data_IF_375502508961
#
_entry.id   IF_375502508961
#
_cell.length_a   1.000
_cell.length_b   1.000
_cell.length_c   1.000
_cell.angle_alpha   90.00
_cell.angle_beta   90.00
_cell.angle_gamma   90.00
#
_symmetry.space_group_name_H-M   'P 1'
#
loop_
_entity.id
_entity.type
_entity.pdbx_description
1 polymer ?
#
# COMPACT_ATOMS: atom_id res chain seq x y z
N UNK A 1 38.72 35.10 8.74
CA UNK A 1 37.99 35.00 9.73
C UNK A 1 38.51 33.01 9.27
N UNK A 2 39.14 32.52 9.83
CA UNK A 2 39.64 31.17 9.78
C UNK A 2 39.03 30.10 10.67
N UNK A 3 38.69 28.80 10.10
CA UNK A 3 38.84 27.91 10.95
C UNK A 3 38.40 26.81 10.41
N UNK A 4 39.40 25.77 9.99
CA UNK A 4 39.66 24.66 9.61
C UNK A 4 40.33 24.28 11.08
N UNK A 5 39.00 22.82 11.60
CA UNK A 5 39.65 22.09 12.67
C UNK A 5 40.67 20.68 12.30
N UNK A 6 41.46 20.65 12.48
CA UNK A 6 42.53 19.30 11.87
C UNK A 6 42.37 19.29 13.26
N UNK A 7 41.98 17.61 13.42
CA UNK A 7 42.61 16.71 15.07
C UNK A 7 43.32 15.64 14.18
N UNK A 8 44.69 15.78 14.36
CA UNK A 8 45.82 14.99 14.37
C UNK A 8 46.14 14.35 15.66
N UNK A 9 46.26 13.18 15.67
CA UNK A 9 46.83 12.32 17.09
C UNK A 9 47.26 11.38 16.37
N UNK A 10 48.60 11.73 16.72
CA UNK A 10 49.62 11.07 16.46
C UNK A 10 50.36 10.11 17.77
N UNK A 11 49.68 8.92 17.78
CA UNK A 11 50.22 7.72 18.79
C UNK A 11 51.36 6.95 18.02
N UNK A 12 52.41 7.63 17.95
CA UNK A 12 53.81 6.77 18.70
C UNK A 12 53.52 5.50 17.71
N UNK A 13 54.90 5.09 17.07
CA UNK A 13 55.55 3.54 16.83
C UNK A 13 56.37 3.16 18.32
N UNK A 14 56.23 2.47 18.20
CA UNK A 14 57.20 1.34 18.87
C UNK A 14 56.99 -0.46 17.78
N UNK A 15 57.87 -0.80 17.26
CA UNK A 15 58.95 -1.06 17.52
C UNK A 15 58.82 -2.94 17.76
N UNK A 16 59.62 -3.20 16.36
CA UNK A 16 60.09 -4.86 16.25
C UNK A 16 59.66 -5.86 16.87
N UNK A 17 59.32 -6.86 16.00
CA UNK A 17 59.76 -8.54 16.27
C UNK A 17 59.49 -8.97 15.34
N UNK A 18 60.69 -9.84 14.50
CA UNK A 18 60.73 -10.47 13.61
C UNK A 18 59.75 -12.21 13.70
N UNK A 19 59.19 -12.36 12.08
CA UNK A 19 58.65 -14.11 12.46
C UNK A 19 58.07 -14.35 11.46
N UNK A 20 58.68 -14.50 10.07
CA UNK A 20 58.03 -15.32 8.93
C UNK A 20 58.04 -16.86 9.64
N UNK A 21 56.67 -17.43 10.17
CA UNK A 21 56.54 -18.92 10.23
C UNK A 21 55.23 -18.95 9.62
N UNK A 22 54.95 -19.51 8.40
CA UNK A 22 54.93 -20.55 7.85
C UNK A 22 54.32 -21.79 8.36
N UNK A 23 53.21 -22.14 8.94
CA UNK A 23 52.51 -23.94 9.29
C UNK A 23 51.05 -23.46 9.32
N UNK A 24 50.93 -24.26 8.87
CA UNK A 24 49.32 -25.02 8.90
C UNK A 24 48.08 -24.30 9.12
N UNK A 25 47.89 -25.13 7.57
CA UNK A 25 46.28 -25.38 7.51
C UNK A 25 45.17 -26.02 8.48
N UNK A 26 44.41 -25.32 9.29
CA UNK A 26 43.10 -25.32 9.69
C UNK A 26 41.75 -25.24 9.32
N UNK A 27 41.24 -25.93 8.63
CA UNK A 27 40.10 -26.30 8.33
C UNK A 27 38.94 -25.39 9.28
N UNK A 28 39.11 -24.21 9.07
CA UNK A 28 38.45 -23.41 9.92
C UNK A 28 36.42 -23.35 9.01
N UNK A 29 36.09 -23.96 9.43
CA UNK A 29 34.35 -24.02 9.24
C UNK A 29 34.07 -22.62 9.30
N UNK A 30 34.17 -21.82 8.37
CA UNK A 30 33.42 -20.02 8.45
C UNK A 30 32.00 -20.74 8.64
N UNK A 31 31.62 -20.43 9.72
CA UNK A 31 29.90 -20.13 10.47
C UNK A 31 29.41 -18.89 10.11
N UNK A 32 29.50 -18.43 8.81
CA UNK A 32 29.12 -17.07 8.15
C UNK A 32 27.71 -17.66 8.81
N UNK A 33 27.33 -17.17 9.93
CA UNK A 33 25.90 -17.01 10.69
C UNK A 33 24.98 -16.50 9.66
N UNK A 34 24.55 -16.94 8.41
CA UNK A 34 23.40 -16.29 7.64
C UNK A 34 22.71 -16.51 8.97
N UNK A 35 22.11 -15.02 9.11
CA UNK A 35 20.61 -14.85 9.83
C UNK A 35 19.83 -15.20 8.50
N UNK A 36 19.48 -16.45 8.74
CA UNK A 36 18.37 -17.02 7.89
C UNK A 36 17.05 -16.74 8.52
N UNK A 37 16.07 -16.14 7.77
CA UNK A 37 14.42 -15.88 7.63
C UNK A 37 13.81 -17.28 7.74
N UNK A 38 12.74 -17.32 9.05
CA UNK A 38 12.00 -18.63 9.62
C UNK A 38 11.45 -19.21 7.90
N UNK A 39 11.84 -20.52 7.90
CA UNK A 39 11.26 -21.12 6.05
C UNK A 39 11.91 -21.00 5.11
N UNK A 40 12.86 -20.29 5.22
CA UNK A 40 13.55 -19.53 4.03
C UNK A 40 15.46 -20.60 3.48
N UNK A 41 14.99 -22.06 4.17
CA UNK A 41 15.66 -23.03 3.68
C UNK A 41 15.10 -23.55 3.10
N UNK A 42 13.45 -23.93 3.17
CA UNK A 42 12.71 -24.57 2.83
C UNK A 42 12.53 -25.05 1.05
N UNK A 43 13.38 -25.10 0.23
CA UNK A 43 12.64 -24.69 -1.17
C UNK A 43 11.88 -25.81 -1.93
N UNK A 44 10.36 -24.79 -2.34
CA UNK A 44 9.73 -25.45 -2.86
C UNK A 44 9.64 -25.45 -4.67
N UNK A 45 10.36 -24.65 -5.47
CA UNK A 45 10.96 -24.58 -6.44
C UNK A 45 12.34 -23.83 -7.02
N UNK A 46 12.65 -24.52 -8.52
CA UNK A 46 13.73 -23.74 -8.87
C UNK A 46 13.12 -22.94 -10.25
N UNK A 47 14.02 -21.66 -10.25
CA UNK A 47 13.70 -20.62 -11.82
C UNK A 47 15.16 -20.31 -12.09
N UNK A 48 15.84 -21.13 -13.27
CA UNK A 48 16.91 -21.06 -14.31
C UNK A 48 17.72 -20.79 -12.65
N UNK A 49 17.48 -21.79 -11.65
CA UNK A 49 18.82 -21.88 -10.86
C UNK A 49 18.52 -20.99 -9.54
N UNK A 50 17.32 -20.36 -9.40
CA UNK A 50 17.00 -19.18 -8.27
C UNK A 50 15.82 -20.14 -7.33
N UNK A 51 16.24 -20.48 -6.39
CA UNK A 51 15.37 -20.88 -5.40
C UNK A 51 14.16 -19.72 -4.98
N UNK A 52 12.94 -20.87 -5.30
CA UNK A 52 11.62 -19.98 -4.38
C UNK A 52 11.37 -20.89 -3.00
N UNK A 53 11.44 -20.34 -2.13
CA UNK A 53 11.49 -20.63 -0.87
C UNK A 53 9.99 -20.63 -0.11
N UNK A 54 9.74 -21.83 0.54
CA UNK A 54 8.38 -21.37 1.37
C UNK A 54 7.95 -20.09 2.12
N UNK A 55 9.39 -19.06 2.44
CA UNK A 55 9.15 -18.21 2.97
C UNK A 55 8.61 -16.84 1.58
N UNK A 56 9.45 -17.12 0.70
CA UNK A 56 8.48 -16.62 -0.49
C UNK A 56 7.01 -16.65 -0.66
N UNK A 57 6.87 -17.42 -0.48
CA UNK A 57 5.12 -18.19 -0.82
C UNK A 57 4.37 -17.69 0.58
N UNK A 58 4.64 -18.03 1.37
CA UNK A 58 4.50 -17.37 2.95
C UNK A 58 4.26 -15.93 2.97
N UNK A 59 5.47 -15.28 2.31
CA UNK A 59 5.23 -13.64 2.87
C UNK A 59 4.44 -12.94 1.48
N UNK A 60 3.99 -13.51 0.17
CA UNK A 60 2.86 -13.33 -0.68
C UNK A 60 1.71 -13.64 -0.22
N UNK A 61 1.34 -14.38 0.71
CA UNK A 61 0.28 -14.80 1.05
C UNK A 61 -0.17 -13.31 2.32
N UNK A 62 0.97 -13.24 2.89
CA UNK A 62 0.50 -12.11 3.67
C UNK A 62 0.75 -10.73 3.78
N UNK A 63 1.10 -10.53 2.81
CA UNK A 63 1.33 -8.85 1.76
C UNK A 63 -0.31 -9.04 0.81
N UNK A 64 -0.30 -9.76 0.36
CA UNK A 64 -1.55 -9.81 -1.29
C UNK A 64 -2.90 -10.29 -0.70
N UNK A 65 -2.87 -11.29 0.29
CA UNK A 65 -4.15 -11.92 1.06
C UNK A 65 -4.68 -11.37 2.05
N UNK A 66 -5.18 -10.22 1.91
CA UNK A 66 -5.91 -9.46 2.97
C UNK A 66 -7.02 -10.40 3.69
N UNK A 67 -7.06 -11.81 3.68
CA UNK A 67 -8.03 -13.03 3.23
C UNK A 67 -8.07 -13.40 4.98
N UNK A 68 -9.13 -13.69 5.27
CA UNK A 68 -9.37 -14.27 6.76
C UNK A 68 -8.50 -15.69 7.14
N UNK A 69 -7.81 -16.11 8.09
CA UNK A 69 -7.20 -17.37 8.90
C UNK A 69 -7.43 -18.65 8.12
N UNK A 70 -8.69 -18.78 7.41
CA UNK A 70 -9.06 -20.09 6.91
C UNK A 70 -8.52 -19.83 5.22
N UNK A 71 -8.34 -19.14 4.32
CA UNK A 71 -8.04 -19.09 3.05
C UNK A 71 -6.06 -19.27 3.47
N UNK A 72 -5.70 -18.71 4.05
CA UNK A 72 -4.16 -18.84 4.70
C UNK A 72 -3.84 -20.06 4.68
N UNK A 73 -5.29 -21.42 5.11
CA UNK A 73 -4.75 -23.06 5.15
C UNK A 73 -5.23 -23.37 4.16
N UNK A 74 -5.25 -23.05 3.02
CA UNK A 74 -5.76 -23.82 1.77
C UNK A 74 -4.75 -23.82 1.41
N UNK A 75 -4.38 -25.27 0.65
CA UNK A 75 -3.04 -25.87 -0.10
C UNK A 75 -3.21 -25.59 -1.54
N UNK A 76 -4.56 -25.20 -2.05
CA UNK A 76 -4.53 -24.88 -3.27
C UNK A 76 -4.27 -23.68 -3.24
N UNK A 77 -4.29 -22.71 -2.77
CA UNK A 77 -4.27 -21.53 -2.43
C UNK A 77 -2.71 -21.25 -2.72
N UNK A 78 -1.64 -21.96 -1.76
CA UNK A 78 -0.68 -21.68 -1.75
C UNK A 78 0.04 -22.17 -2.98
N UNK A 79 -0.28 -23.03 -3.70
CA UNK A 79 0.17 -24.07 -4.99
C UNK A 79 0.04 -23.03 -5.80
N UNK A 80 -1.34 -22.24 -6.08
CA UNK A 80 -1.60 -21.01 -6.88
C UNK A 80 -0.60 -20.08 -6.77
N UNK A 81 -0.26 -19.44 -5.58
CA UNK A 81 0.91 -18.58 -5.14
C UNK A 81 2.26 -19.12 -6.04
N UNK A 82 2.73 -20.01 -5.65
CA UNK A 82 3.72 -20.83 -5.64
C UNK A 82 3.52 -20.74 -7.79
N UNK A 83 3.01 -21.32 -8.51
CA UNK A 83 2.82 -20.88 -9.71
C UNK A 83 2.88 -19.52 -10.25
N UNK A 84 2.28 -18.62 -9.62
CA UNK A 84 2.52 -17.09 -9.88
C UNK A 84 3.74 -16.73 -9.12
N UNK A 85 4.31 -17.16 -8.33
CA UNK A 85 5.92 -16.78 -7.94
C UNK A 85 7.17 -17.08 -9.04
N UNK A 86 6.33 -18.18 -9.78
CA UNK A 86 7.41 -19.26 -10.66
C UNK A 86 7.51 -18.21 -11.92
N UNK A 87 6.26 -18.12 -12.33
CA UNK A 87 5.90 -17.58 -13.86
C UNK A 87 6.59 -15.97 -13.22
N UNK A 88 6.17 -15.23 -12.60
CA UNK A 88 6.45 -14.10 -12.22
C UNK A 88 8.11 -13.92 -12.62
N UNK A 89 8.82 -14.93 -11.57
CA UNK A 89 10.52 -14.70 -11.55
C UNK A 89 10.60 -15.21 -13.03
N UNK A 90 10.80 -16.34 -13.71
CA UNK A 90 10.58 -16.61 -15.17
C UNK A 90 10.56 -15.29 -16.08
N UNK A 91 9.46 -14.77 -15.78
CA UNK A 91 9.95 -13.30 -16.67
C UNK A 91 10.19 -12.06 -16.28
N UNK A 92 10.71 -11.87 -14.89
CA UNK A 92 11.71 -11.00 -14.13
C UNK A 92 13.09 -11.28 -14.88
N UNK A 93 13.14 -12.44 -15.01
CA UNK A 93 15.05 -13.07 -15.16
C UNK A 93 14.83 -12.90 -16.97
N UNK A 94 14.20 -13.34 -17.82
CA UNK A 94 13.47 -12.81 -19.29
C UNK A 94 13.83 -11.24 -19.25
N UNK A 95 13.33 -10.52 -18.82
CA UNK A 95 13.69 -8.95 -18.80
C UNK A 95 15.22 -8.49 -18.21
N UNK A 96 15.49 -8.96 -17.22
CA UNK A 96 16.94 -8.64 -16.55
C UNK A 96 18.11 -9.18 -17.74
N UNK A 97 17.88 -9.86 -18.87
CA UNK A 97 18.22 -10.22 -19.53
C UNK A 97 19.01 -9.46 -20.82
N UNK A 98 17.57 -8.70 -20.93
CA UNK A 98 17.31 -7.94 -21.81
C UNK A 98 17.69 -6.16 -21.73
N UNK A 99 17.74 -5.85 -20.45
CA UNK A 99 17.84 -4.53 -20.25
C UNK A 99 19.93 -4.09 -20.50
N UNK A 100 19.54 -2.80 -20.86
CA UNK A 100 20.75 -2.08 -21.19
C UNK A 100 21.54 -1.50 -19.93
N UNK A 101 22.97 -0.74 -19.48
CA UNK A 101 23.44 -0.79 -19.09
C UNK A 101 23.00 0.40 -18.37
N UNK A 102 22.39 1.42 -19.21
CA UNK A 102 21.73 2.59 -19.17
C UNK A 102 20.15 1.99 -17.74
N UNK A 103 19.46 1.15 -18.08
CA UNK A 103 18.47 0.50 -17.92
C UNK A 103 18.67 -0.02 -16.32
N UNK A 104 19.54 -0.62 -16.40
CA UNK A 104 20.25 -1.48 -15.14
C UNK A 104 20.87 -0.04 -14.40
N UNK A 105 20.97 0.97 -14.27
CA UNK A 105 21.73 2.27 -13.93
C UNK A 105 20.50 2.86 -12.94
N UNK A 106 19.20 2.81 -14.01
CA UNK A 106 18.21 3.78 -13.70
C UNK A 106 17.22 2.29 -12.56
N UNK A 107 17.17 1.25 -12.93
CA UNK A 107 16.61 0.27 -12.16
C UNK A 107 17.54 0.12 -10.34
N UNK A 108 19.06 0.40 -10.40
CA UNK A 108 19.71 0.59 -9.03
C UNK A 108 19.53 1.97 -8.41
N UNK A 109 18.76 3.14 -8.79
CA UNK A 109 18.03 3.70 -8.38
C UNK A 109 16.80 3.99 -8.00
N UNK A 110 16.14 2.96 -8.72
CA UNK A 110 14.72 3.19 -8.20
C UNK A 110 14.62 1.62 -6.94
N UNK A 111 15.44 0.64 -7.17
CA UNK A 111 15.97 0.07 -5.64
C UNK A 111 16.13 0.58 -4.63
N UNK A 112 17.01 1.57 -4.86
CA UNK A 112 17.86 2.40 -3.47
C UNK A 112 16.69 3.42 -2.54
N UNK A 113 15.81 3.75 -3.75
CA UNK A 113 14.93 4.70 -3.35
C UNK A 113 13.83 3.82 -2.59
N UNK A 114 13.58 3.07 -2.88
CA UNK A 114 12.49 1.59 -2.16
C UNK A 114 12.77 1.17 -0.67
N UNK A 115 14.30 0.96 -1.13
CA UNK A 115 14.83 0.92 0.21
C UNK A 115 14.84 1.51 1.08
N UNK A 116 15.14 3.03 0.98
CA UNK A 116 15.15 3.86 1.79
C UNK A 116 13.57 4.20 2.76
N UNK A 117 13.17 3.87 1.34
CA UNK A 117 11.12 4.11 1.89
C UNK A 117 11.23 2.57 2.75
N UNK A 118 11.30 1.85 2.72
CA UNK A 118 11.13 0.96 3.56
C UNK A 118 11.70 0.85 4.67
N UNK A 119 13.09 1.34 5.21
CA UNK A 119 13.84 1.43 6.07
C UNK A 119 13.03 2.86 7.37
N UNK A 120 12.64 3.66 6.56
CA UNK A 120 11.76 4.93 6.98
C UNK A 120 10.38 3.86 7.48
N UNK A 121 9.68 3.09 6.98
CA UNK A 121 8.20 2.62 7.29
C UNK A 121 8.28 1.91 8.61
N UNK A 122 9.88 1.01 8.32
CA UNK A 122 10.05 0.08 9.01
C UNK A 122 10.66 0.99 10.92
N UNK A 123 10.72 1.90 10.37
CA UNK A 123 11.72 3.30 11.28
C UNK A 123 9.97 3.65 12.20
N UNK A 124 9.54 3.78 11.61
CA UNK A 124 8.07 4.94 11.81
C UNK A 124 7.68 3.47 12.72
N UNK A 125 7.31 2.56 12.40
CA UNK A 125 6.38 1.34 13.14
C UNK A 125 6.45 1.02 14.44
N UNK A 126 8.59 1.28 14.36
CA UNK A 126 9.33 0.78 15.22
C UNK A 126 8.76 1.93 16.37
N UNK A 127 8.63 3.14 16.60
CA UNK A 127 9.08 4.58 17.14
C UNK A 127 7.92 5.26 17.29
N UNK A 128 6.84 5.14 16.19
CA UNK A 128 5.52 5.83 16.81
C UNK A 128 4.91 4.71 17.20
N UNK A 129 4.37 5.28 18.17
CA UNK A 129 3.12 4.90 19.52
C UNK A 129 1.48 5.53 18.73
N UNK A 130 0.92 5.00 17.78
CA UNK A 130 -0.41 5.72 17.70
C UNK A 130 -1.16 5.64 18.34
N UNK A 131 -1.87 6.85 19.09
CA UNK A 131 -3.06 6.45 19.78
C UNK A 131 -3.77 6.11 19.20
N UNK A 132 -4.56 4.80 19.59
CA UNK A 132 -6.08 4.74 18.87
C UNK A 132 -6.92 5.80 18.63
N UNK A 133 -7.53 5.68 17.28
CA UNK A 133 -8.60 6.66 17.41
C UNK A 133 -9.65 6.35 18.11
N UNK A 134 -10.86 6.86 19.06
CA UNK A 134 -11.81 6.40 19.82
C UNK A 134 -13.14 7.08 18.91
N UNK A 135 -14.16 6.13 19.34
CA UNK A 135 -15.46 7.05 18.60
C UNK A 135 -15.70 8.51 18.52
N UNK A 136 -15.34 8.90 19.70
CA UNK A 136 -15.45 10.37 20.23
C UNK A 136 -14.68 11.27 19.40
N UNK A 137 -12.98 10.81 19.28
CA UNK A 137 -12.36 11.46 18.28
C UNK A 137 -13.35 11.64 16.60
N UNK A 138 -13.59 10.50 16.18
CA UNK A 138 -14.05 10.00 15.35
C UNK A 138 -15.16 11.09 14.80
N UNK A 139 -16.12 11.37 15.77
CA UNK A 139 -17.38 11.72 16.01
C UNK A 139 -17.21 13.40 15.75
N UNK A 140 -16.62 13.79 16.97
CA UNK A 140 -15.94 15.15 16.35
C UNK A 140 -15.23 15.88 15.64
N UNK A 141 -14.30 14.75 14.68
CA UNK A 141 -13.86 15.03 13.34
C UNK A 141 -14.59 15.36 12.64
N UNK A 142 -16.23 14.09 12.66
CA UNK A 142 -17.00 14.31 11.32
C UNK A 142 -17.72 15.38 11.56
N UNK A 143 -18.36 15.79 12.44
CA UNK A 143 -19.13 17.32 12.98
C UNK A 143 -18.41 18.48 12.42
N UNK A 144 -16.90 18.24 13.04
CA UNK A 144 -16.27 19.67 12.65
C UNK A 144 -15.58 20.05 10.94
N UNK A 145 -15.81 18.83 10.21
CA UNK A 145 -15.59 18.62 8.53
C UNK A 145 -16.63 18.47 7.99
N UNK A 146 -18.06 18.17 8.32
CA UNK A 146 -18.95 18.37 7.30
C UNK A 146 -19.00 18.39 6.15
N UNK A 147 -18.70 19.78 5.69
CA UNK A 147 -18.18 19.62 4.27
C UNK A 147 -17.05 18.91 3.18
N UNK A 148 -16.31 18.12 4.35
CA UNK A 148 -15.64 17.07 3.79
C UNK A 148 -16.17 16.04 3.51
N UNK A 149 -17.58 15.88 4.06
CA UNK A 149 -18.47 14.63 4.25
C UNK A 149 -20.33 14.65 3.12
N UNK A 150 -19.96 16.58 2.15
CA UNK A 150 -21.03 16.29 1.37
C UNK A 150 -22.21 16.85 2.52
N UNK A 151 -22.21 17.93 3.30
CA UNK A 151 -22.85 18.64 3.57
C UNK A 151 -23.81 19.89 2.44
N UNK A 152 -23.65 19.64 1.16
CA UNK A 152 -23.76 20.44 0.50
C UNK A 152 -25.57 20.45 1.04
N UNK A 153 -26.31 21.80 0.88
CA UNK A 153 -27.79 22.05 0.97
C UNK A 153 -28.17 22.11 -0.75
N UNK A 154 -28.36 21.05 -1.28
CA UNK A 154 -28.84 20.58 -2.24
C UNK A 154 -30.59 21.71 -2.37
N UNK A 155 -30.67 22.96 -3.38
CA UNK A 155 -31.77 22.83 -3.57
C UNK A 155 -32.34 22.43 -5.01
N UNK A 156 -33.23 21.84 -4.82
CA UNK A 156 -33.94 20.83 -6.07
C UNK A 156 -35.32 22.25 -6.48
N UNK A 157 -34.61 22.55 -7.78
CA UNK A 157 -36.07 23.64 -8.52
C UNK A 157 -37.00 22.79 -9.22
N UNK A 158 -38.07 22.69 -9.16
CA UNK A 158 -39.06 21.88 -10.50
C UNK A 158 -39.90 22.70 -11.04
N UNK A 159 -40.07 23.07 -12.31
CA UNK A 159 -40.89 23.87 -13.29
C UNK A 159 -42.09 23.16 -13.89
N UNK A 160 -43.11 23.43 -13.36
CA UNK A 160 -44.57 22.51 -13.96
C UNK A 160 -44.64 23.64 -14.70
N UNK A 161 -45.11 23.28 -16.14
CA UNK A 161 -45.96 23.93 -17.42
C UNK A 161 -47.28 23.20 -17.39
N UNK A 162 -48.25 23.53 -18.09
CA UNK A 162 -49.32 23.33 -18.59
C UNK A 162 -49.42 23.74 -19.84
N UNK A 163 -49.97 22.98 -20.87
CA UNK A 163 -50.05 23.01 -22.41
C UNK A 163 -51.70 23.91 -22.29
N UNK A 164 -52.33 24.50 -21.74
CA UNK A 164 -53.84 24.83 -21.80
C UNK A 164 -53.35 26.45 -21.00
N UNK A 165 -53.58 27.64 -21.12
CA UNK A 165 -54.15 28.71 -20.88
C UNK A 165 -54.94 28.74 -19.75
N UNK A 166 -54.07 28.49 -18.46
CA UNK A 166 -54.47 28.82 -17.01
C UNK A 166 -54.49 30.11 -16.42
N UNK A 167 -56.11 30.15 -16.28
CA UNK A 167 -56.59 31.67 -15.77
C UNK A 167 -56.25 31.36 -13.94
N UNK A 168 -55.64 32.88 -13.31
CA UNK A 168 -54.81 32.58 -12.30
C UNK A 168 -55.51 32.36 -11.40
N UNK A 169 -57.05 32.14 -11.34
CA UNK A 169 -57.95 30.86 -10.02
C UNK A 169 -57.70 29.75 -10.12
N UNK A 170 -57.17 29.23 -11.30
CA UNK A 170 -56.95 27.86 -11.60
C UNK A 170 -55.69 27.39 -11.06
N UNK A 171 -54.26 28.73 -11.52
CA UNK A 171 -53.15 28.53 -11.31
C UNK A 171 -52.95 28.37 -10.11
N UNK A 172 -53.40 29.12 -9.28
CA UNK A 172 -53.42 29.35 -7.58
C UNK A 172 -54.12 27.83 -7.42
N UNK A 173 -55.02 27.43 -7.12
CA UNK A 173 -55.63 25.75 -6.94
C UNK A 173 -54.78 25.02 -7.58
N UNK A 174 -54.01 24.83 -8.49
CA UNK A 174 -52.83 24.26 -8.79
C UNK A 174 -51.86 23.90 -7.97
N UNK A 175 -51.17 24.79 -7.58
CA UNK A 175 -50.11 24.91 -7.38
C UNK A 175 -50.42 24.77 -5.68
N UNK A 176 -51.58 25.50 -4.75
CA UNK A 176 -52.15 24.73 -3.76
C UNK A 176 -52.00 23.06 -3.65
N UNK A 177 -52.74 22.53 -4.64
CA UNK A 177 -52.55 21.11 -4.91
C UNK A 177 -51.35 20.47 -4.71
N UNK A 178 -50.73 20.82 -5.80
CA UNK A 178 -49.21 20.39 -5.81
C UNK A 178 -48.11 20.69 -4.64
N UNK A 179 -48.42 21.59 -3.11
CA UNK A 179 -47.63 21.62 -2.15
C UNK A 179 -48.27 20.71 -1.31
N UNK A 180 -49.37 20.17 -1.63
CA UNK A 180 -50.15 19.25 -0.61
C UNK A 180 -50.08 18.03 -0.79
N UNK A 181 -49.50 17.69 -2.34
CA UNK A 181 -49.32 16.63 -2.56
C UNK A 181 -47.69 15.79 -2.33
N UNK A 182 -47.69 14.63 -2.08
CA UNK A 182 -46.60 14.13 -1.28
C UNK A 182 -45.60 13.15 -2.62
N UNK A 183 -46.60 12.98 -3.48
CA UNK A 183 -45.78 11.61 -4.31
C UNK A 183 -45.99 12.13 -5.67
N UNK A 184 -45.17 11.75 -6.80
CA UNK A 184 -45.27 11.76 -7.95
C UNK A 184 -46.68 11.00 -8.77
N UNK A 185 -47.25 10.14 -7.90
CA UNK A 185 -48.09 9.14 -8.34
C UNK A 185 -49.75 10.01 -7.92
N UNK A 186 -49.56 11.34 -7.07
CA UNK A 186 -51.04 11.97 -6.92
C UNK A 186 -51.12 13.27 -7.72
N UNK A 187 -49.83 13.32 -8.20
CA UNK A 187 -49.75 14.31 -8.87
C UNK A 187 -50.49 14.41 -10.32
N UNK A 188 -50.37 12.60 -10.98
CA UNK A 188 -50.87 12.39 -12.19
C UNK A 188 -52.58 12.14 -12.09
N UNK A 189 -53.12 12.05 -10.51
CA UNK A 189 -54.17 12.01 -10.02
C UNK A 189 -54.92 13.18 -10.82
N UNK A 190 -54.25 14.53 -10.11
CA UNK A 190 -54.74 15.78 -10.33
C UNK A 190 -54.28 16.17 -11.82
N UNK A 191 -53.87 15.69 -12.67
CA UNK A 191 -53.58 16.40 -14.20
C UNK A 191 -54.98 15.76 -15.27
N UNK A 192 -55.56 14.45 -14.19
CA UNK A 192 -56.52 14.15 -14.58
C UNK A 192 -58.07 14.29 -14.68
N UNK A 193 -58.35 15.20 -13.61
CA UNK A 193 -59.40 15.36 -13.25
C UNK A 193 -59.55 16.85 -13.71
N UNK A 194 -58.68 17.53 -14.63
CA UNK A 194 -59.07 19.14 -15.32
C UNK A 194 -59.30 18.79 -16.92
#
# INVERSE_FOLDING_TARGET
MNNKIIFYVLIVAYGFFSGCKEADVKKGITTSNKHVLSDDDIVLAHVNGTPITKYDVEKTINSTLKVSFENKKDENVRKKILESLIASRAIAIEQEKKLTEKDKAELEKEVQALKEQLLVKKYLSEHIKAEPINEDMARKYYESHLEEFGANKIRIYEMIASEQSVIASERDGLIKGLKESKSKKDLQELSNDL
#
